data_IF_926217667141
#
_entry.id   IF_926217667141
#
_cell.length_a   1.000
_cell.length_b   1.000
_cell.length_c   1.000
_cell.angle_alpha   90.00
_cell.angle_beta   90.00
_cell.angle_gamma   90.00
#
_symmetry.space_group_name_H-M   'P 1'
#
loop_
_entity.id
_entity.type
_entity.pdbx_description
1 polymer ?
#
# COMPACT_ATOMS: atom_id res chain seq x y z
N UNK A 1 -35.10 2.00 -13.26
CA UNK A 1 -34.40 1.80 -12.09
C UNK A 1 -34.95 2.08 -11.03
N UNK A 2 -35.08 1.24 -10.09
CA UNK A 2 -35.36 1.08 -8.65
C UNK A 2 -34.00 1.76 -7.93
N UNK A 3 -33.89 3.26 -7.60
CA UNK A 3 -32.67 3.78 -7.14
C UNK A 3 -32.78 3.16 -5.60
N UNK A 4 -32.45 2.13 -5.15
CA UNK A 4 -32.34 2.03 -4.03
C UNK A 4 -31.98 3.20 -2.65
N UNK A 5 -32.40 3.35 -2.32
CA UNK A 5 -31.98 5.18 -1.64
C UNK A 5 -31.39 4.31 -0.56
N UNK A 6 -30.31 5.22 0.39
CA UNK A 6 -29.69 4.27 1.69
C UNK A 6 -30.37 5.11 2.37
N UNK A 7 -30.59 4.20 3.55
CA UNK A 7 -31.38 4.89 4.75
C UNK A 7 -30.68 5.64 5.82
N UNK A 8 -30.93 7.22 5.21
CA UNK A 8 -30.56 8.03 6.41
C UNK A 8 -30.84 8.40 7.57
N UNK A 9 -30.17 8.44 8.64
CA UNK A 9 -30.33 8.89 9.94
C UNK A 9 -30.82 10.78 10.07
N UNK A 10 -31.51 10.76 10.93
CA UNK A 10 -32.14 12.72 10.67
C UNK A 10 -30.70 13.82 10.58
N UNK A 11 -29.47 13.15 11.23
CA UNK A 11 -28.30 13.53 11.65
C UNK A 11 -27.60 13.70 10.05
N UNK A 12 -27.93 12.34 9.69
CA UNK A 12 -27.53 12.31 7.82
C UNK A 12 -27.62 13.40 7.01
N UNK A 13 -29.20 13.65 7.59
CA UNK A 13 -30.29 14.35 6.79
C UNK A 13 -30.00 16.06 7.23
N UNK A 14 -29.91 16.14 7.78
CA UNK A 14 -29.21 17.61 8.62
C UNK A 14 -27.80 17.95 7.55
N UNK A 15 -26.90 16.87 7.67
CA UNK A 15 -25.65 17.06 6.99
C UNK A 15 -25.80 17.03 5.72
N UNK A 16 -26.67 16.87 4.79
CA UNK A 16 -27.11 16.69 3.55
C UNK A 16 -27.63 18.01 3.27
N UNK A 17 -28.43 18.92 4.44
CA UNK A 17 -29.22 19.99 3.88
C UNK A 17 -28.17 21.16 4.50
N UNK A 18 -27.20 20.50 4.42
CA UNK A 18 -26.23 21.66 5.37
C UNK A 18 -25.93 22.20 6.44
N UNK A 19 -26.93 21.98 7.27
CA UNK A 19 -26.65 22.52 8.88
C UNK A 19 -25.14 22.09 9.12
N UNK A 20 -24.27 21.60 8.79
CA UNK A 20 -23.13 21.02 9.24
C UNK A 20 -22.04 21.95 8.46
N UNK A 21 -22.55 22.57 7.32
CA UNK A 21 -21.73 23.32 6.74
C UNK A 21 -21.40 22.65 5.19
N UNK A 22 -21.26 23.35 4.07
CA UNK A 22 -21.17 23.11 2.85
C UNK A 22 -19.77 21.96 2.34
N UNK A 23 -19.01 22.01 2.97
CA UNK A 23 -18.03 21.22 2.60
C UNK A 23 -18.81 19.39 3.50
N UNK A 24 -19.13 19.41 4.76
CA UNK A 24 -19.83 18.32 5.06
C UNK A 24 -21.09 18.22 4.02
N UNK A 25 -21.88 18.81 3.57
CA UNK A 25 -23.08 18.54 2.43
C UNK A 25 -22.10 17.90 1.09
N UNK A 26 -21.12 18.63 0.68
CA UNK A 26 -20.74 17.61 -0.45
C UNK A 26 -20.20 16.72 -0.11
N UNK A 27 -19.29 16.58 0.69
CA UNK A 27 -18.72 14.92 1.11
C UNK A 27 -19.97 14.23 1.22
N UNK A 28 -20.74 14.55 2.11
CA UNK A 28 -22.02 12.91 2.14
C UNK A 28 -22.92 13.05 0.58
N UNK A 29 -23.18 13.88 0.25
CA UNK A 29 -23.92 13.96 -1.18
C UNK A 29 -23.11 13.05 -2.30
N UNK A 30 -21.50 12.89 -2.14
CA UNK A 30 -20.21 12.16 -2.98
C UNK A 30 -20.44 10.50 -2.14
N UNK A 31 -20.46 10.82 -1.61
CA UNK A 31 -20.54 9.21 -0.76
C UNK A 31 -22.09 8.54 -0.74
N UNK A 32 -23.13 9.04 -0.48
CA UNK A 32 -24.87 8.67 -0.71
C UNK A 32 -24.30 8.53 -2.74
N UNK A 33 -23.65 8.93 -3.70
CA UNK A 33 -23.94 8.03 -5.07
C UNK A 33 -22.60 7.31 -4.59
N UNK A 34 -21.76 7.40 -4.35
CA UNK A 34 -20.73 5.95 -4.23
C UNK A 34 -21.31 4.80 -3.58
N UNK A 35 -22.57 4.91 -1.76
CA UNK A 35 -23.24 4.22 -1.63
C UNK A 35 -24.18 3.32 -2.70
N UNK A 36 -25.34 4.49 -3.18
CA UNK A 36 -25.66 3.93 -4.32
C UNK A 36 -25.61 3.18 -5.36
N UNK A 37 -24.29 3.14 -6.02
CA UNK A 37 -23.75 2.60 -6.97
C UNK A 37 -23.41 0.73 -6.49
N UNK A 38 -22.79 0.94 -4.87
CA UNK A 38 -22.28 -0.32 -4.40
C UNK A 38 -23.65 -1.24 -3.55
N UNK A 39 -25.12 0.02 -3.72
CA UNK A 39 -25.94 -0.51 -3.01
C UNK A 39 -26.14 -0.95 -1.62
N UNK A 40 -25.38 -0.11 -1.16
CA UNK A 40 -25.09 0.03 0.42
C UNK A 40 -26.62 0.50 1.05
N UNK A 41 -26.86 0.34 1.98
CA UNK A 41 -28.26 0.37 2.72
C UNK A 41 -27.99 1.32 3.90
N UNK A 42 -26.82 1.83 4.72
CA UNK A 42 -26.76 2.89 5.21
C UNK A 42 -25.10 3.10 5.10
N UNK A 43 -25.02 4.14 6.19
CA UNK A 43 -23.69 4.65 6.22
C UNK A 43 -23.00 3.81 7.38
N UNK A 44 -21.49 2.88 8.27
CA UNK A 44 -21.24 3.32 9.23
C UNK A 44 -20.28 4.46 9.72
N UNK A 45 -20.04 4.47 11.16
CA UNK A 45 -19.32 5.43 11.52
C UNK A 45 -17.95 4.89 11.10
N UNK A 46 -16.68 5.71 11.35
CA UNK A 46 -15.28 5.50 10.91
C UNK A 46 -14.73 5.62 12.16
N UNK A 47 -13.68 5.06 12.71
CA UNK A 47 -12.87 5.88 13.60
C UNK A 47 -11.59 6.58 13.11
N UNK A 48 -10.84 5.85 11.89
CA UNK A 48 -9.84 6.49 10.77
C UNK A 48 -9.99 6.81 9.48
N UNK A 49 -9.20 7.74 9.10
CA UNK A 49 -9.12 7.22 7.65
C UNK A 49 -7.98 7.82 7.44
N UNK A 50 -7.34 7.22 5.89
CA UNK A 50 -5.95 6.99 5.15
C UNK A 50 -5.91 7.73 4.23
N UNK A 51 -5.44 9.33 3.95
CA UNK A 51 -5.90 9.82 2.49
C UNK A 51 -4.43 9.86 1.92
N UNK A 52 -4.67 9.15 0.45
CA UNK A 52 -3.79 9.58 -0.79
C UNK A 52 -4.31 10.67 -1.60
N UNK A 53 -2.99 11.40 -1.32
CA UNK A 53 -3.12 13.17 -1.97
C UNK A 53 -1.52 13.47 -1.92
N UNK A 54 -1.40 13.60 -2.96
CA UNK A 54 0.13 13.99 -3.65
C UNK A 54 -0.06 14.12 -5.00
N UNK A 55 0.57 15.23 -5.55
CA UNK A 55 0.16 15.87 -7.15
C UNK A 55 0.51 15.09 -8.14
N UNK A 56 1.00 13.72 -7.95
CA UNK A 56 1.51 12.88 -9.13
C UNK A 56 0.35 12.08 -9.10
N UNK A 57 -0.41 11.75 -8.04
CA UNK A 57 -2.15 10.91 -8.04
C UNK A 57 -3.51 12.16 -8.47
N UNK A 58 -2.96 13.16 -7.74
CA UNK A 58 -4.30 13.98 -7.58
C UNK A 58 -4.51 15.23 -8.84
N UNK A 59 -3.25 15.62 -9.59
CA UNK A 59 -2.58 16.37 -10.30
C UNK A 59 -3.25 17.58 -9.95
N UNK A 60 -3.38 18.77 -11.38
CA UNK A 60 -3.71 19.91 -10.69
C UNK A 60 -5.37 20.25 -10.43
N UNK A 61 -6.28 19.36 -10.89
CA UNK A 61 -7.72 19.12 -10.82
C UNK A 61 -7.77 18.52 -9.10
N UNK A 62 -6.88 17.97 -8.47
CA UNK A 62 -7.11 17.80 -7.13
C UNK A 62 -6.46 18.92 -6.44
N UNK A 63 -5.52 19.53 -6.56
CA UNK A 63 -4.86 20.39 -5.84
C UNK A 63 -6.01 21.38 -5.56
N UNK A 64 -6.63 22.01 -6.95
CA UNK A 64 -7.98 22.79 -7.01
C UNK A 64 -9.21 22.43 -6.28
N UNK A 65 -9.32 20.99 -5.73
CA UNK A 65 -10.29 20.26 -5.37
C UNK A 65 -9.92 20.48 -3.78
N UNK A 66 -9.05 20.10 -3.66
CA UNK A 66 -7.98 20.63 -1.83
C UNK A 66 -8.62 22.13 -1.31
N UNK A 67 -7.82 23.18 -2.29
CA UNK A 67 -8.03 24.52 -2.21
C UNK A 67 -9.59 25.04 -1.72
N UNK A 68 -10.96 24.13 -2.71
CA UNK A 68 -11.89 24.62 -3.10
C UNK A 68 -12.75 23.91 -1.20
N UNK A 69 -12.35 22.92 -0.84
CA UNK A 69 -12.74 22.02 0.41
C UNK A 69 -12.23 23.38 1.54
N UNK A 70 -11.00 23.71 1.58
CA UNK A 70 -10.51 24.93 2.36
C UNK A 70 -11.80 25.74 2.30
N UNK A 71 -11.65 26.18 1.16
CA UNK A 71 -12.44 27.37 1.14
C UNK A 71 -14.61 27.26 1.99
N UNK A 72 -13.93 26.62 1.51
CA UNK A 72 -15.79 25.83 2.06
C UNK A 72 -15.57 25.38 3.95
N UNK A 73 -14.59 25.38 4.44
CA UNK A 73 -13.92 25.27 5.85
C UNK A 73 -14.09 23.69 6.10
N UNK A 74 -14.30 22.90 5.49
CA UNK A 74 -13.57 21.46 5.74
C UNK A 74 -12.67 21.32 6.61
N UNK A 75 -12.72 20.23 7.78
CA UNK A 75 -12.02 20.08 8.28
C UNK A 75 -12.85 18.57 8.66
N UNK A 76 -11.46 17.04 8.85
CA UNK A 76 -11.58 16.12 9.19
C UNK A 76 -12.08 15.99 10.65
N UNK A 77 -13.11 15.24 10.96
CA UNK A 77 -13.84 15.10 12.05
C UNK A 77 -13.48 13.63 12.97
N UNK A 78 -12.77 13.08 12.06
CA UNK A 78 -11.82 11.56 12.81
C UNK A 78 -10.36 11.86 12.65
N UNK A 79 -9.63 10.76 13.29
CA UNK A 79 -8.13 10.92 13.29
C UNK A 79 -8.03 10.85 11.31
N UNK A 80 -7.21 11.10 10.96
CA UNK A 80 -6.91 11.38 9.44
C UNK A 80 -5.52 11.26 9.23
N UNK A 81 -4.86 10.34 8.51
CA UNK A 81 -3.21 9.96 8.03
C UNK A 81 -3.04 10.29 6.64
N UNK A 82 -1.99 10.70 6.28
CA UNK A 82 -1.49 10.64 5.01
C UNK A 82 -0.68 9.69 4.46
N UNK A 83 -0.93 9.41 2.99
CA UNK A 83 0.10 8.23 2.59
C UNK A 83 0.90 8.45 2.17
N UNK A 84 1.81 7.47 1.89
CA UNK A 84 3.02 8.23 1.09
C UNK A 84 3.09 9.07 -0.31
N UNK A 85 4.10 10.44 -0.62
CA UNK A 85 3.94 10.79 -1.09
C UNK A 85 4.96 10.34 -2.65
N UNK A 86 4.87 11.39 -3.61
CA UNK A 86 5.86 11.66 -4.82
C UNK A 86 6.78 12.14 -4.86
N UNK A 87 7.42 13.19 -3.91
CA UNK A 87 8.39 13.73 -3.47
C UNK A 87 8.84 13.34 -2.07
N UNK A 88 10.30 13.16 -1.94
CA UNK A 88 11.14 13.33 -0.63
C UNK A 88 11.70 14.63 -0.80
N UNK A 89 11.27 16.10 -0.37
CA UNK A 89 11.72 17.22 -0.58
C UNK A 89 13.09 17.98 -0.40
N UNK A 90 14.19 16.81 0.83
CA UNK A 90 15.41 16.44 0.81
C UNK A 90 16.56 16.30 -0.39
N UNK A 91 15.74 15.20 -1.49
CA UNK A 91 16.68 14.49 -2.15
C UNK A 91 15.77 14.33 -3.58
N UNK A 92 14.78 16.08 -3.99
CA UNK A 92 13.89 15.87 -5.23
C UNK A 92 14.54 16.49 -6.02
N UNK A 93 15.11 17.56 -6.34
CA UNK A 93 15.98 18.54 -6.97
C UNK A 93 17.36 17.41 -7.47
N UNK A 94 17.88 16.74 -6.62
CA UNK A 94 18.99 16.07 -7.34
C UNK A 94 18.22 14.51 -7.89
N UNK A 95 17.42 14.46 -8.46
CA UNK A 95 16.08 13.11 -8.68
C UNK A 95 16.26 13.83 -10.08
N UNK A 96 16.37 15.51 -10.11
CA UNK A 96 15.67 15.96 -11.52
C UNK A 96 14.41 15.79 -11.42
N UNK A 97 13.45 16.23 -9.91
CA UNK A 97 12.07 16.34 -10.38
C UNK A 97 11.90 18.03 -10.48
N UNK A 98 10.73 18.53 -10.92
CA UNK A 98 10.31 19.47 -11.35
C UNK A 98 10.22 20.69 -10.20
N UNK A 99 10.41 22.12 -10.42
CA UNK A 99 10.19 22.55 -9.34
C UNK A 99 8.89 23.25 -9.16
N UNK A 100 8.05 23.31 -10.22
CA UNK A 100 7.12 23.91 -10.24
C UNK A 100 6.27 22.68 -9.22
N UNK A 101 6.23 21.64 -9.91
CA UNK A 101 5.45 20.71 -8.99
C UNK A 101 6.09 19.95 -7.29
N UNK A 102 6.95 20.40 -7.58
CA UNK A 102 7.71 20.73 -5.78
C UNK A 102 6.74 21.35 -5.17
N UNK A 103 6.56 22.86 -5.38
CA UNK A 103 5.69 24.01 -4.90
C UNK A 103 4.14 23.44 -4.99
N UNK A 104 4.10 22.81 -6.18
CA UNK A 104 2.23 22.15 -6.02
C UNK A 104 2.12 21.04 -4.78
N UNK A 105 3.61 20.40 -4.65
CA UNK A 105 3.33 19.27 -3.43
C UNK A 105 3.34 19.93 -1.89
N UNK A 106 4.43 20.55 -2.24
CA UNK A 106 4.20 21.71 -0.46
C UNK A 106 2.90 22.23 -0.54
N UNK A 107 2.30 22.83 -1.34
CA UNK A 107 0.50 23.49 -0.92
C UNK A 107 0.30 22.37 -0.65
N UNK A 108 0.01 21.03 -1.53
CA UNK A 108 -1.14 19.74 -1.07
C UNK A 108 -0.90 19.53 0.23
N UNK A 109 0.50 19.78 0.78
CA UNK A 109 1.00 19.12 2.42
C UNK A 109 0.28 20.02 3.55
N UNK A 110 0.64 21.45 2.97
CA UNK A 110 0.00 22.52 3.73
C UNK A 110 -1.70 22.50 3.64
N UNK A 111 -2.09 22.32 3.00
CA UNK A 111 -3.59 22.14 2.57
C UNK A 111 -4.38 20.90 3.45
N UNK A 112 -3.77 19.78 3.46
CA UNK A 112 -3.98 18.45 4.05
C UNK A 112 -3.89 18.67 5.58
N UNK A 113 -2.46 19.51 6.22
CA UNK A 113 -2.48 19.71 7.62
C UNK A 113 -4.12 20.93 7.86
N UNK A 114 -4.19 22.05 7.28
CA UNK A 114 -4.87 23.24 7.24
C UNK A 114 -6.45 22.27 7.40
N UNK A 115 -7.11 21.17 6.30
CA UNK A 115 -7.91 20.35 6.79
C UNK A 115 -7.72 19.25 8.06
N UNK A 116 -6.96 19.35 9.24
CA UNK A 116 -6.15 18.36 10.51
C UNK A 116 -6.06 17.55 10.08
N UNK A 117 -5.37 17.37 9.07
CA UNK A 117 -4.56 15.70 8.88
C UNK A 117 -3.24 15.59 9.36
N UNK A 118 -2.94 14.46 9.87
CA UNK A 118 -1.71 14.18 10.71
C UNK A 118 -0.98 13.58 9.85
N UNK A 119 0.46 14.35 8.94
CA UNK A 119 1.00 14.10 8.22
C UNK A 119 1.75 12.89 8.71
N UNK A 120 1.58 11.91 8.11
CA UNK A 120 2.51 10.95 8.21
C UNK A 120 3.85 10.15 7.19
N UNK A 121 3.08 10.06 6.11
CA UNK A 121 3.76 10.55 4.53
C UNK A 121 4.07 8.78 4.44
N UNK A 122 3.02 7.58 4.93
CA UNK A 122 3.25 6.66 5.03
C UNK A 122 2.53 5.48 4.40
N UNK A 123 2.84 4.42 3.65
CA UNK A 123 1.66 3.37 3.15
C UNK A 123 2.07 2.08 4.40
N UNK A 124 2.70 2.39 5.24
CA UNK A 124 2.56 1.23 6.84
C UNK A 124 2.28 2.03 7.65
N UNK A 125 0.76 2.45 7.89
CA UNK A 125 0.70 3.25 8.95
C UNK A 125 -0.04 2.11 10.04
N UNK A 126 -0.15 1.56 9.68
CA UNK A 126 -0.87 -0.13 10.38
C UNK A 126 0.57 -0.66 11.01
N UNK A 127 2.11 -0.48 10.91
CA UNK A 127 2.91 -0.87 11.56
C UNK A 127 3.67 0.07 12.01
N UNK A 128 3.31 2.03 12.44
CA UNK A 128 4.08 2.64 13.09
C UNK A 128 2.82 3.92 13.64
N UNK A 129 1.98 3.30 13.49
CA UNK A 129 0.98 5.01 13.87
C UNK A 129 -0.50 4.54 14.23
N UNK A 130 -0.96 3.51 13.61
CA UNK A 130 -2.24 3.33 13.81
C UNK A 130 -2.98 2.10 13.52
N UNK A 131 -2.89 1.14 14.78
CA UNK A 131 -2.94 0.00 14.65
C UNK A 131 -4.94 -0.84 15.24
N UNK A 132 -5.17 -0.92 14.03
CA UNK A 132 -7.06 -1.16 14.30
C UNK A 132 -7.03 -2.54 14.72
N UNK A 133 -8.38 -1.87 16.05
CA UNK A 133 -8.74 -3.22 16.43
C UNK A 133 -9.96 -4.04 15.67
N UNK A 134 -10.18 -5.20 15.78
CA UNK A 134 -10.81 -6.69 15.35
C UNK A 134 -12.47 -5.62 15.06
N UNK A 135 -13.13 -5.63 13.94
CA UNK A 135 -14.07 -5.52 13.45
C UNK A 135 -14.72 -3.84 13.44
N UNK A 136 -13.59 -2.93 13.70
CA UNK A 136 -13.07 -1.67 13.79
C UNK A 136 -13.66 -1.39 11.87
N UNK A 137 -14.33 0.13 11.96
CA UNK A 137 -14.56 0.31 10.50
C UNK A 137 -13.35 1.27 10.37
N UNK A 138 -12.80 1.51 9.16
CA UNK A 138 -12.32 2.69 8.45
C UNK A 138 -12.56 3.17 6.94
N UNK A 139 -11.80 3.99 6.56
CA UNK A 139 -12.05 4.81 5.50
C UNK A 139 -9.99 4.94 4.99
N UNK A 140 -9.85 3.58 4.50
CA UNK A 140 -8.34 3.69 4.13
C UNK A 140 -8.24 3.59 2.43
N UNK A 141 -7.30 4.68 1.86
CA UNK A 141 -7.18 4.94 0.38
C UNK A 141 -6.13 3.74 -0.21
N UNK A 142 -4.80 3.42 0.59
CA UNK A 142 -3.72 2.25 -0.06
C UNK A 142 -4.12 1.72 -0.05
N UNK A 143 -3.85 0.41 -1.14
CA UNK A 143 -4.10 -1.10 -1.13
C UNK A 143 -3.40 -1.91 -0.35
N UNK A 144 -2.19 -1.75 -0.21
CA UNK A 144 -1.21 -1.94 1.22
C UNK A 144 -1.92 -2.39 2.36
N UNK A 145 -2.72 -0.71 2.76
CA UNK A 145 -3.38 -0.20 4.38
C UNK A 145 -4.15 -0.92 4.29
N UNK A 146 -5.61 -1.32 3.24
CA UNK A 146 -6.56 -1.66 3.41
C UNK A 146 -6.09 -3.36 3.38
N UNK A 147 -5.95 -4.37 2.74
CA UNK A 147 -5.80 -5.42 2.64
C UNK A 147 -5.16 -5.70 4.09
N UNK A 148 -3.94 -5.18 4.77
CA UNK A 148 -3.40 -5.31 6.05
C UNK A 148 -4.63 -4.96 7.35
N UNK A 149 -5.23 -3.90 6.75
CA UNK A 149 -6.60 -3.75 8.14
C UNK A 149 -7.52 -5.19 7.99
N UNK A 150 -7.96 -5.48 6.63
CA UNK A 150 -8.89 -6.12 6.63
C UNK A 150 -8.30 -7.96 7.24
N UNK A 151 -7.01 -7.88 6.49
CA UNK A 151 -6.45 -9.33 6.87
C UNK A 151 -5.87 -9.86 8.31
N UNK A 152 -4.82 -8.57 8.98
CA UNK A 152 -3.91 -8.97 9.66
C UNK A 152 -4.94 -8.78 10.74
N UNK A 153 -5.53 -7.26 10.92
CA UNK A 153 -6.06 -6.53 12.46
C UNK A 153 -7.69 -7.24 12.19
N UNK A 154 -8.39 -7.72 11.33
CA UNK A 154 -9.48 -7.98 11.35
C UNK A 154 -10.30 -6.14 11.35
N UNK A 155 -10.06 -5.81 10.81
CA UNK A 155 -10.57 -4.51 10.81
C UNK A 155 -11.50 -4.55 9.33
N UNK A 156 -12.47 -3.28 8.93
CA UNK A 156 -13.12 -3.01 7.63
C UNK A 156 -13.20 -2.09 7.17
N UNK A 157 -12.55 -2.26 6.25
CA UNK A 157 -12.19 -0.64 5.08
C UNK A 157 -12.35 -1.51 3.70
N UNK A 158 -12.92 -0.90 2.38
CA UNK A 158 -13.04 -0.84 1.41
C UNK A 158 -11.60 -0.24 0.51
N UNK A 159 -11.14 -0.32 -0.79
CA UNK A 159 -10.04 0.29 -0.72
C UNK A 159 -10.96 2.08 -1.18
N UNK A 160 -10.99 2.47 -0.24
CA UNK A 160 -11.21 4.22 -0.33
C UNK A 160 -10.65 5.17 -1.27
N UNK A 161 -10.77 5.17 -2.22
CA UNK A 161 -10.23 5.81 -3.40
C UNK A 161 -9.57 7.42 -2.65
N UNK A 162 -8.55 8.33 -2.75
CA UNK A 162 -8.58 9.63 -2.27
C UNK A 162 -9.74 10.63 -1.48
N UNK A 163 -10.66 10.69 -2.78
CA UNK A 163 -12.04 11.74 -2.76
C UNK A 163 -12.81 10.89 -1.37
N UNK A 164 -12.83 9.36 -1.88
CA UNK A 164 -13.68 8.79 -0.59
C UNK A 164 -13.11 8.53 0.61
N UNK A 165 -11.94 8.16 0.85
CA UNK A 165 -11.38 8.48 2.00
C UNK A 165 -11.68 10.02 3.03
N UNK A 166 -11.20 10.82 1.99
CA UNK A 166 -11.44 11.83 1.91
C UNK A 166 -12.72 12.67 2.70
N UNK A 167 -13.43 12.55 1.80
CA UNK A 167 -15.08 12.86 2.25
C UNK A 167 -15.80 11.75 3.90
N UNK A 168 -14.71 10.59 3.84
CA UNK A 168 -14.92 10.07 5.27
C UNK A 168 -14.53 11.01 6.24
N UNK A 169 -13.34 11.55 5.97
CA UNK A 169 -12.59 11.70 7.32
C UNK A 169 -13.62 13.19 7.45
N UNK A 170 -13.87 14.15 6.50
CA UNK A 170 -14.89 14.88 7.33
C UNK A 170 -16.09 14.80 7.31
N UNK A 171 -16.78 13.32 7.03
CA UNK A 171 -18.52 13.37 7.85
C UNK A 171 -18.07 12.38 8.94
N UNK A 172 -17.21 11.82 8.77
CA UNK A 172 -17.03 10.47 10.10
C UNK A 172 -17.54 9.33 9.67
N UNK A 173 -17.98 8.87 8.42
CA UNK A 173 -18.52 7.95 8.24
C UNK A 173 -18.13 7.75 6.65
N UNK A 174 -18.88 6.03 6.67
CA UNK A 174 -18.32 5.64 5.04
C UNK A 174 -19.67 4.95 4.69
N UNK A 175 -20.17 4.70 3.50
CA UNK A 175 -21.36 3.69 2.77
C UNK A 175 -21.22 2.31 3.63
N UNK A 176 -22.02 1.32 4.22
CA UNK A 176 -21.50 0.10 4.26
C UNK A 176 -21.78 -1.20 2.90
N UNK A 177 -20.67 -0.91 2.46
CA UNK A 177 -21.03 -2.19 1.39
C UNK A 177 -19.08 -3.18 1.53
N UNK A 178 -19.44 -3.77 0.72
CA UNK A 178 -18.08 -4.34 0.61
C UNK A 178 -17.54 -5.23 1.86
N UNK A 179 -15.97 -5.13 2.24
CA UNK A 179 -15.36 -5.65 3.52
C UNK A 179 -15.64 -5.21 4.66
N UNK A 180 -16.85 -4.27 4.45
CA UNK A 180 -17.57 -3.82 5.61
C UNK A 180 -18.82 -4.59 6.24
N UNK A 181 -18.95 -5.40 5.09
CA UNK A 181 -20.43 -6.51 5.53
C UNK A 181 -19.10 -7.82 5.71
N UNK A 182 -20.00 -9.08 6.46
CA UNK A 182 -19.59 -9.69 7.19
C UNK A 182 -19.82 -10.80 5.55
N UNK A 183 -20.75 -11.03 4.81
CA UNK A 183 -21.04 -11.97 3.98
C UNK A 183 -19.39 -12.16 2.72
N UNK A 184 -19.13 -10.71 2.67
CA UNK A 184 -17.81 -10.85 1.82
C UNK A 184 -16.75 -10.68 1.78
N UNK A 185 -16.42 -11.36 3.70
CA UNK A 185 -15.46 -11.45 4.08
C UNK A 185 -14.92 -12.87 4.53
N UNK A 186 -15.46 -13.63 3.91
CA UNK A 186 -15.38 -15.28 3.77
C UNK A 186 -14.67 -15.83 2.41
N UNK A 187 -13.73 -16.83 3.04
CA UNK A 187 -13.02 -17.44 2.29
C UNK A 187 -13.56 -17.66 0.47
N UNK A 188 -13.14 -17.57 0.09
CA UNK A 188 -13.63 -17.99 -1.80
C UNK A 188 -12.59 -18.91 -2.50
N UNK A 189 -11.45 -18.91 -1.83
CA UNK A 189 -10.16 -19.74 -2.49
C UNK A 189 -9.34 -19.89 -1.63
N UNK A 190 -9.46 -21.51 -1.53
CA UNK A 190 -8.70 -22.36 -0.58
C UNK A 190 -6.87 -22.45 -1.64
N UNK A 191 -6.38 -22.39 -0.11
CA UNK A 191 -4.67 -22.80 -0.94
C UNK A 191 -3.90 -22.91 -0.25
N UNK A 192 -3.27 -24.45 -0.30
CA UNK A 192 -2.03 -25.26 0.61
C UNK A 192 -1.40 -24.99 0.06
N UNK A 193 0.06 -24.88 1.25
CA UNK A 193 1.01 -24.27 0.86
C UNK A 193 2.10 -25.58 1.24
N UNK A 194 2.21 -26.10 0.25
CA UNK A 194 3.19 -26.86 0.57
C UNK A 194 4.74 -26.36 0.40
N UNK A 195 5.28 -25.36 -0.34
CA UNK A 195 6.13 -24.57 -0.65
C UNK A 195 6.77 -24.17 0.99
N UNK A 196 8.09 -23.56 1.16
CA UNK A 196 8.37 -23.07 2.27
C UNK A 196 9.45 -21.57 1.89
N UNK A 197 8.10 -21.12 3.04
CA UNK A 197 8.87 -19.21 2.89
C UNK A 197 9.97 -18.78 3.45
N UNK A 198 10.85 -18.27 2.76
CA UNK A 198 12.38 -18.07 3.00
C UNK A 198 12.81 -16.57 3.33
N UNK A 199 12.05 -15.98 2.78
CA UNK A 199 12.87 -14.47 2.49
C UNK A 199 10.99 -13.44 1.98
N UNK A 200 10.75 -12.44 2.64
CA UNK A 200 9.25 -11.43 1.76
C UNK A 200 9.64 -11.48 0.43
N UNK A 201 10.46 -11.83 -0.61
CA UNK A 201 10.35 -12.17 -1.74
C UNK A 201 9.31 -13.42 -2.24
N UNK A 202 9.40 -14.87 -1.41
CA UNK A 202 8.39 -15.75 -1.68
C UNK A 202 7.31 -15.17 -1.31
N UNK A 203 6.89 -14.59 -0.49
CA UNK A 203 5.69 -14.21 -0.09
C UNK A 203 5.08 -13.08 -1.12
N UNK A 204 5.99 -12.27 -1.78
CA UNK A 204 5.32 -11.73 -2.59
C UNK A 204 5.50 -12.36 -4.44
N UNK A 205 5.97 -13.45 -4.11
CA UNK A 205 5.77 -14.71 -5.45
C UNK A 205 4.53 -15.40 -5.20
N UNK A 206 4.10 -15.83 -3.67
CA UNK A 206 2.96 -16.24 -3.62
C UNK A 206 1.97 -15.47 -3.76
N UNK A 207 1.83 -14.18 -3.66
CA UNK A 207 0.95 -13.08 -3.85
C UNK A 207 0.52 -12.96 -5.40
N UNK A 208 1.60 -13.48 -6.17
CA UNK A 208 1.48 -13.24 -7.48
C UNK A 208 0.80 -14.65 -7.90
N UNK A 209 1.36 -15.77 -7.61
CA UNK A 209 0.54 -16.98 -7.89
C UNK A 209 -0.62 -17.00 -7.73
N UNK A 210 -1.38 -16.50 -6.62
CA UNK A 210 -2.61 -16.69 -6.30
C UNK A 210 -3.72 -15.45 -6.77
N UNK A 211 -2.80 -14.18 -6.98
CA UNK A 211 -3.48 -13.18 -6.87
C UNK A 211 -3.26 -13.11 -8.62
N UNK A 212 -2.66 -13.07 -9.82
CA UNK A 212 -2.67 -13.18 -11.44
C UNK A 212 -3.96 -13.75 -11.61
N UNK A 213 -4.15 -15.08 -10.93
CA UNK A 213 -5.21 -16.13 -12.05
C UNK A 213 -6.52 -15.56 -11.52
N UNK A 214 -7.10 -14.92 -10.66
CA UNK A 214 -8.02 -14.30 -10.10
C UNK A 214 -8.41 -12.97 -10.23
N UNK A 215 -8.11 -12.05 -10.09
CA UNK A 215 -7.90 -10.87 -10.46
C UNK A 215 -9.51 -10.31 -10.07
N UNK A 216 -10.43 -10.42 -8.67
CA UNK A 216 -11.33 -10.45 -8.57
C UNK A 216 -10.83 -9.55 -7.21
N UNK A 217 -11.78 -7.97 -6.83
CA UNK A 217 -11.37 -7.68 -5.46
C UNK A 217 -12.29 -8.49 -4.44
N UNK A 218 -13.54 -9.40 -4.56
CA UNK A 218 -13.86 -10.00 -4.06
C UNK A 218 -13.80 -11.08 -3.72
N UNK A 219 -12.70 -11.55 -4.45
CA UNK A 219 -11.69 -12.88 -3.71
C UNK A 219 -11.25 -13.27 -2.78
N UNK A 220 -11.01 -13.43 -1.27
CA UNK A 220 -10.90 -14.39 -0.48
C UNK A 220 -9.67 -15.25 -0.47
N UNK A 221 -8.23 -15.23 -0.74
CA UNK A 221 -8.11 -16.40 -0.42
C UNK A 221 -7.76 -16.85 1.09
N UNK A 222 -7.62 -17.99 1.31
CA UNK A 222 -7.76 -18.59 2.72
C UNK A 222 -6.46 -19.57 2.82
N UNK A 223 -5.29 -19.01 3.16
CA UNK A 223 -4.29 -19.90 2.91
C UNK A 223 -3.57 -20.71 4.27
N UNK A 224 -3.34 -21.98 3.75
CA UNK A 224 -3.21 -23.53 5.01
C UNK A 224 -2.32 -23.83 4.79
N UNK A 225 -1.10 -24.64 5.13
CA UNK A 225 0.08 -25.52 5.68
C UNK A 225 1.01 -24.52 6.06
N UNK A 226 0.92 -23.57 6.60
CA UNK A 226 2.15 -22.29 6.80
C UNK A 226 2.81 -23.15 8.00
N UNK A 227 4.50 -23.38 7.35
CA UNK A 227 5.06 -24.35 8.33
C UNK A 227 5.57 -23.30 9.47
N UNK A 228 6.30 -22.35 8.88
CA UNK A 228 6.80 -21.16 9.84
C UNK A 228 5.50 -20.37 10.35
N UNK A 229 5.58 -19.45 11.81
CA UNK A 229 4.73 -18.59 11.61
C UNK A 229 5.48 -17.03 10.45
N UNK A 230 4.68 -16.47 9.61
CA UNK A 230 5.33 -15.13 9.02
C UNK A 230 5.18 -14.33 9.98
N UNK A 231 6.27 -13.41 9.90
CA UNK A 231 6.49 -11.99 10.74
C UNK A 231 5.64 -10.95 9.97
N UNK A 232 5.34 -10.31 10.77
CA UNK A 232 4.55 -8.97 10.49
C UNK A 232 4.77 -8.46 8.48
N UNK A 233 6.18 -8.79 8.56
CA UNK A 233 6.79 -7.69 7.12
C UNK A 233 6.69 -8.91 6.38
N UNK A 234 6.42 -10.58 6.35
CA UNK A 234 5.90 -11.46 5.58
C UNK A 234 4.30 -10.90 5.06
N UNK A 235 3.51 -10.78 6.52
CA UNK A 235 2.28 -10.82 5.94
C UNK A 235 1.91 -9.06 5.10
N UNK A 236 2.94 -8.26 4.99
CA UNK A 236 2.66 -7.24 4.42
C UNK A 236 3.08 -7.43 3.04
N UNK A 237 4.26 -8.23 3.01
CA UNK A 237 4.63 -8.58 1.39
C UNK A 237 3.66 -9.39 0.89
N UNK A 238 3.18 -9.91 1.09
CA UNK A 238 2.18 -11.17 0.88
C UNK A 238 1.53 -10.00 0.58
N UNK A 239 0.13 -9.57 1.58
CA UNK A 239 -0.78 -8.26 1.42
C UNK A 239 -0.88 -7.59 0.26
N UNK A 240 0.39 -6.90 0.06
CA UNK A 240 0.78 -6.03 -0.83
C UNK A 240 0.52 -6.77 -2.34
N UNK A 241 1.52 -7.99 -2.22
CA UNK A 241 1.33 -8.27 -3.70
C UNK A 241 -0.15 -8.78 -4.05
N UNK A 242 -1.17 -9.63 -3.41
CA UNK A 242 -2.27 -10.28 -3.29
C UNK A 242 -3.19 -8.85 -3.87
N UNK A 243 -2.91 -7.76 -3.28
CA UNK A 243 -3.57 -6.54 -4.03
C UNK A 243 -3.01 -5.89 -5.08
N UNK A 244 -1.37 -5.88 -5.13
CA UNK A 244 -1.32 -5.52 -6.75
C UNK A 244 -1.69 -6.67 -7.92
N UNK A 245 -1.38 -7.78 -7.67
CA UNK A 245 -1.15 -8.42 -8.65
C UNK A 245 -3.31 -9.29 -8.73
N UNK A 246 -4.07 -9.38 -8.25
CA UNK A 246 -5.19 -9.50 -7.98
C UNK A 246 -6.27 -8.72 -7.72
N UNK A 247 -5.73 -7.40 -7.32
CA UNK A 247 -7.18 -6.81 -6.80
C UNK A 247 -7.66 -6.29 -5.65
N UNK A 248 -7.44 -8.11 -4.86
CA UNK A 248 -8.03 -8.55 -3.56
C UNK A 248 -7.76 -7.75 -2.28
N UNK A 249 -8.75 -7.45 -1.52
CA UNK A 249 -8.90 -6.58 -0.52
C UNK A 249 -8.50 -7.14 0.98
N UNK A 250 -8.51 -8.79 0.96
CA UNK A 250 -8.28 -9.39 1.84
C UNK A 250 -7.82 -10.60 1.83
N UNK A 251 -7.45 -11.34 2.65
CA UNK A 251 -7.17 -13.13 2.88
C UNK A 251 -7.26 -13.28 3.89
N UNK A 252 -7.27 -14.46 4.20
CA UNK A 252 -7.14 -15.60 5.44
C UNK A 252 -5.84 -16.48 5.55
N UNK A 253 -5.41 -16.52 6.80
CA UNK A 253 -4.13 -17.70 6.73
C UNK A 253 -4.76 -17.99 8.41
N UNK A 254 -5.23 -19.65 8.21
CA UNK A 254 -5.45 -19.90 8.89
C UNK A 254 -4.65 -20.25 10.22
N UNK A 255 -5.14 -20.21 11.46
CA UNK A 255 -3.95 -20.16 12.83
C UNK A 255 -3.31 -18.46 13.28
N UNK A 256 -3.71 -17.90 12.19
CA UNK A 256 -2.25 -16.68 12.18
C UNK A 256 -3.55 -15.32 11.83
N UNK A 257 -4.82 -15.03 10.79
CA UNK A 257 -5.15 -13.82 11.05
C UNK A 257 -6.51 -14.05 11.97
N UNK A 258 -7.11 -12.69 12.54
CA UNK A 258 -8.07 -12.81 13.48
C UNK A 258 -9.64 -13.53 13.10
N UNK A 259 -9.56 -13.67 11.86
CA UNK A 259 -11.16 -14.15 11.42
C UNK A 259 -10.54 -15.72 10.47
N UNK A 260 -9.96 -16.67 11.18
CA UNK A 260 -9.12 -17.90 10.61
C UNK A 260 -8.79 -18.37 11.43
N UNK A 261 -9.31 -18.87 12.94
CA UNK A 261 -8.91 -19.41 13.82
C UNK A 261 -8.95 -20.95 13.14
N UNK A 262 -10.16 -21.16 12.62
CA UNK A 262 -9.74 -22.18 11.90
C UNK A 262 -10.26 -22.23 10.19
N UNK A 263 -9.99 -23.69 9.35
CA UNK A 263 -10.75 -23.21 7.95
C UNK A 263 -11.94 -23.34 8.17
N UNK A 264 -12.93 -24.06 8.71
CA UNK A 264 -13.96 -23.92 8.68
C UNK A 264 -14.72 -22.18 9.50
N UNK A 265 -13.94 -21.37 10.22
CA UNK A 265 -14.09 -19.73 10.48
C UNK A 265 -13.98 -19.45 9.48
N UNK A 266 -13.17 -19.96 8.54
CA UNK A 266 -12.24 -18.93 7.35
C UNK A 266 -12.99 -18.99 6.21
N UNK A 267 -14.08 -19.90 5.99
CA UNK A 267 -15.34 -20.13 4.78
C UNK A 267 -16.17 -19.83 5.66
N UNK A 268 -16.31 -19.48 7.09
CA UNK A 268 -17.97 -19.39 7.13
C UNK A 268 -18.54 -20.41 6.96
N UNK A 269 -18.45 -21.85 7.21
CA UNK A 269 -19.03 -22.98 7.12
C UNK A 269 -19.19 -23.32 5.85
N UNK A 270 -19.10 -22.90 4.86
CA UNK A 270 -18.61 -22.91 3.55
C UNK A 270 -18.21 -23.31 2.48
N UNK A 271 -17.89 -24.26 1.26
CA UNK A 271 -17.01 -25.00 0.61
C UNK A 271 -16.28 -23.99 0.26
N UNK A 272 -15.17 -23.84 -0.41
CA UNK A 272 -13.68 -23.11 -1.24
C UNK A 272 -14.52 -23.04 -2.55
N UNK A 273 -15.07 -22.24 -3.47
CA UNK A 273 -15.31 -21.93 -4.93
C UNK A 273 -13.89 -22.34 -5.64
N UNK A 274 -12.92 -22.14 -5.59
CA UNK A 274 -11.75 -22.47 -6.08
C UNK A 274 -10.63 -23.01 -4.84
N UNK A 275 -9.92 -24.07 -5.31
CA UNK A 275 -8.84 -24.71 -4.74
C UNK A 275 -7.22 -24.67 -5.82
N UNK A 276 -6.66 -24.58 -4.90
CA UNK A 276 -5.09 -24.39 -5.29
C UNK A 276 -3.66 -24.70 -4.15
N UNK A 277 -3.11 -25.58 -5.03
CA UNK A 277 -1.69 -25.53 -4.41
C UNK A 277 -0.56 -24.76 -4.75
N UNK A 278 0.43 -24.14 -3.74
CA UNK A 278 1.46 -24.20 -4.18
C UNK A 278 2.43 -24.50 -3.89
N UNK A 279 3.90 -25.36 -4.52
CA UNK A 279 4.38 -26.02 -4.54
C UNK A 279 5.69 -25.27 -4.10
N UNK A 280 6.98 -25.96 -4.09
CA UNK A 280 8.24 -25.22 -4.52
C UNK A 280 8.68 -24.95 -5.75
N UNK A 281 8.67 -26.14 -6.82
CA UNK A 281 8.25 -25.81 -8.25
C UNK A 281 7.86 -23.85 -8.75
N UNK A 282 6.52 -24.40 -8.20
CA UNK A 282 5.54 -22.96 -8.44
C UNK A 282 6.69 -21.95 -8.01
N UNK A 283 7.21 -22.05 -7.06
CA UNK A 283 7.84 -20.48 -6.86
C UNK A 283 9.07 -20.35 -7.20
N UNK A 284 9.61 -21.56 -7.63
CA UNK A 284 10.83 -21.34 -8.72
C UNK A 284 10.72 -20.55 -9.88
N UNK A 285 9.57 -21.15 -10.45
CA UNK A 285 9.11 -20.63 -11.64
C UNK A 285 8.83 -19.20 -11.82
N UNK A 286 8.41 -18.91 -10.72
CA UNK A 286 7.92 -17.16 -10.75
C UNK A 286 8.95 -16.33 -10.60
N UNK A 287 10.55 -16.92 -9.93
CA UNK A 287 12.03 -16.16 -9.88
C UNK A 287 12.35 -16.32 -11.93
N UNK A 288 11.97 -17.32 -12.29
CA UNK A 288 12.73 -18.17 -13.09
C UNK A 288 12.04 -17.05 -14.73
N UNK A 289 10.49 -16.46 -14.94
CA UNK A 289 10.12 -15.76 -15.15
C UNK A 289 10.89 -14.37 -15.56
N UNK A 290 11.76 -13.97 -14.53
CA UNK A 290 12.26 -12.86 -14.49
C UNK A 290 13.88 -12.47 -15.09
N UNK A 291 14.18 -12.23 -16.52
CA UNK A 291 15.12 -12.22 -16.83
C UNK A 291 15.75 -10.86 -16.92
N UNK A 292 16.89 -10.49 -16.71
CA UNK A 292 17.70 -9.19 -17.01
C UNK A 292 18.01 -9.07 -18.88
N UNK A 293 17.91 -7.83 -18.91
CA UNK A 293 18.70 -6.99 -20.40
C UNK A 293 19.52 -7.12 -19.93
N UNK A 294 20.52 -7.90 -20.79
CA UNK A 294 22.03 -7.30 -20.89
C UNK A 294 22.40 -6.09 -21.44
N UNK A 295 23.45 -5.31 -21.22
CA UNK A 295 24.28 -4.35 -21.20
C UNK A 295 23.36 -2.87 -20.02
N UNK A 296 22.18 -3.15 -19.39
CA UNK A 296 21.44 -1.81 -19.32
C UNK A 296 21.87 -1.74 -17.74
N UNK A 297 21.68 -0.36 -18.05
CA UNK A 297 21.99 0.48 -16.22
C UNK A 297 21.23 -0.22 -15.68
N UNK A 298 21.24 -0.68 -14.23
CA UNK A 298 20.82 -1.21 -12.69
C UNK A 298 20.32 -0.52 -11.98
N UNK A 299 18.93 -0.33 -11.85
CA UNK A 299 18.58 0.18 -10.11
C UNK A 299 18.04 -0.79 -9.31
N UNK A 300 18.18 -0.88 -7.89
CA UNK A 300 18.03 -1.75 -6.77
C UNK A 300 17.69 -0.57 -6.25
N UNK A 301 15.67 -1.57 -6.13
CA UNK A 301 14.90 -0.91 -5.00
C UNK A 301 14.13 -1.29 -4.04
N UNK A 302 14.78 -0.91 -2.81
CA UNK A 302 13.48 -1.70 -1.55
C UNK A 302 12.79 -0.42 -1.52
N UNK A 303 11.56 -0.72 -2.18
CA UNK A 303 10.20 0.30 -1.53
C UNK A 303 9.24 -0.64 -2.46
N UNK A 304 8.06 0.13 -1.75
CA UNK A 304 6.22 -1.07 -2.30
C UNK A 304 6.00 -2.57 -1.77
N UNK A 305 5.95 -2.08 -0.22
CA UNK A 305 5.61 -0.92 0.45
C UNK A 305 7.26 -0.36 0.91
N UNK A 306 6.90 0.19 1.50
CA UNK A 306 8.01 1.19 2.90
C UNK A 306 8.26 0.59 3.82
N UNK A 307 9.97 0.23 3.81
CA UNK A 307 10.30 -0.80 4.89
C UNK A 307 9.88 -0.14 6.18
N UNK A 308 9.66 -0.84 7.29
CA UNK A 308 9.62 -1.56 8.41
C UNK A 308 11.28 -1.18 9.13
N UNK A 309 11.26 -1.18 10.01
CA UNK A 309 12.72 -0.96 11.20
C UNK A 309 13.28 -2.51 11.38
N UNK A 310 12.88 -3.54 11.36
CA UNK A 310 13.32 -4.84 11.01
C UNK A 310 13.88 -5.10 9.70
N UNK A 311 13.10 -4.49 8.64
CA UNK A 311 13.72 -5.00 7.10
C UNK A 311 15.07 -3.71 7.19
N UNK A 312 14.85 -2.46 7.64
CA UNK A 312 15.72 -1.66 7.52
C UNK A 312 17.09 -2.38 8.18
N UNK A 313 17.14 -2.65 9.55
CA UNK A 313 17.70 -3.59 10.32
C UNK A 313 18.88 -4.66 9.16
N UNK A 314 17.84 -5.38 8.75
CA UNK A 314 18.08 -6.62 7.77
C UNK A 314 18.82 -6.18 6.91
N UNK A 315 18.50 -4.93 6.02
CA UNK A 315 19.59 -4.67 4.83
C UNK A 315 21.12 -3.54 5.47
N UNK A 316 20.84 -3.33 6.93
CA UNK A 316 21.93 -2.94 7.23
C UNK A 316 23.35 -3.66 7.80
N UNK A 317 22.38 -5.21 8.20
CA UNK A 317 23.49 -5.80 8.13
C UNK A 317 23.90 -6.60 6.95
N UNK A 318 23.31 -6.74 6.29
CA UNK A 318 23.84 -7.01 4.66
C UNK A 318 24.95 -6.21 3.82
N UNK A 319 24.81 -5.21 4.11
CA UNK A 319 25.15 -4.19 3.57
C UNK A 319 26.90 -3.99 4.71
N UNK A 320 26.80 -4.29 6.20
CA UNK A 320 28.18 -3.69 6.99
C UNK A 320 29.43 -4.19 5.64
N UNK A 321 30.36 -3.39 5.82
CA UNK A 321 31.11 -3.92 5.70
C UNK A 321 31.64 -3.50 3.63
N UNK A 322 30.39 -3.69 2.90
CA UNK A 322 30.37 -3.28 1.51
C UNK A 322 29.92 -2.21 1.01
N UNK A 323 30.02 -2.05 -0.18
CA UNK A 323 29.79 -1.06 -0.92
C UNK A 323 28.60 -0.91 -2.32
N UNK A 324 27.80 -0.48 -2.37
CA UNK A 324 27.25 -0.15 -3.92
C UNK A 324 28.61 -0.20 -5.26
N UNK A 325 28.37 -0.96 -6.02
CA UNK A 325 29.20 -1.18 -7.40
C UNK A 325 28.72 0.10 -8.25
N UNK A 326 30.03 0.69 -9.03
CA UNK A 326 29.83 1.54 -9.31
C UNK A 326 28.93 1.14 -10.71
N UNK A 327 28.17 2.33 -11.08
CA UNK A 327 27.04 2.05 -12.22
C UNK A 327 25.94 2.10 -11.69
N UNK A 328 26.13 1.14 -10.39
CA UNK A 328 24.72 0.55 -9.78
C UNK A 328 24.22 1.76 -8.75
N UNK A 329 22.56 2.19 -8.92
CA UNK A 329 22.19 2.98 -7.57
C UNK A 329 21.23 1.70 -6.98
N UNK A 330 20.79 2.27 -6.29
CA UNK A 330 20.51 1.74 -4.89
C UNK A 330 19.30 2.52 -4.11
N UNK A 331 18.00 2.33 -4.00
CA UNK A 331 16.86 3.19 -3.47
C UNK A 331 16.69 2.36 -2.08
N UNK A 332 16.05 2.93 -1.29
CA UNK A 332 15.34 2.63 0.11
C UNK A 332 14.29 3.48 0.46
N UNK A 333 13.37 2.78 0.82
CA UNK A 333 12.47 4.36 1.00
C UNK A 333 11.57 3.68 2.46
N UNK A 334 11.13 4.45 3.40
CA UNK A 334 10.79 4.58 4.54
C UNK A 334 9.86 5.67 4.88
N UNK A 335 8.66 5.40 5.86
CA UNK A 335 8.72 7.24 6.80
C UNK A 335 9.31 7.74 7.70
N UNK A 336 8.61 8.71 8.59
CA UNK A 336 9.86 9.51 9.09
C UNK A 336 10.19 8.59 10.32
N UNK A 337 9.05 7.99 11.18
CA UNK A 337 8.85 7.41 12.33
C UNK A 337 10.33 6.27 12.29
N UNK A 338 9.90 5.64 11.05
CA UNK A 338 11.27 4.44 10.80
C UNK A 338 12.25 5.28 10.57
N UNK A 339 13.20 6.14 9.82
CA UNK A 339 13.73 7.14 9.67
C UNK A 339 14.71 7.54 10.47
N UNK A 340 13.68 7.97 11.34
CA UNK A 340 14.39 8.68 12.41
C UNK A 340 14.56 7.76 13.76
N UNK A 341 14.30 6.31 13.87
CA UNK A 341 14.63 5.32 14.41
C UNK A 341 16.21 4.40 13.79
N UNK A 342 15.89 4.49 12.20
CA UNK A 342 17.20 4.06 11.82
C UNK A 342 18.18 4.76 12.55
N UNK A 343 18.09 5.47 12.51
CA UNK A 343 19.17 7.11 12.63
C UNK A 343 19.57 6.77 13.68
N UNK A 344 18.75 7.24 14.41
CA UNK A 344 19.38 6.27 16.03
C UNK A 344 20.36 5.43 16.33
N UNK A 345 19.83 4.27 15.52
CA UNK A 345 20.25 2.93 15.77
C UNK A 345 21.26 2.60 14.75
N UNK A 346 21.76 3.94 14.14
CA UNK A 346 23.34 3.26 13.37
C UNK A 346 22.77 2.99 11.96
N UNK A 347 21.64 2.42 11.63
CA UNK A 347 21.31 1.55 10.48
C UNK A 347 21.43 2.38 8.90
N UNK A 348 20.59 3.90 9.07
CA UNK A 348 20.70 5.02 8.32
C UNK A 348 22.19 4.65 7.83
N UNK A 349 22.74 5.02 8.45
CA UNK A 349 24.10 5.47 8.28
C UNK A 349 25.28 4.62 7.59
N UNK A 350 24.73 3.41 8.19
CA UNK A 350 25.53 2.20 7.76
C UNK A 350 24.99 1.85 5.84
N UNK A 351 23.78 2.10 5.71
CA UNK A 351 23.64 2.07 4.45
C UNK A 351 23.98 3.59 3.74
N UNK A 352 24.25 4.84 3.93
CA UNK A 352 24.51 5.39 3.51
C UNK A 352 25.88 5.33 3.26
N UNK A 353 26.57 5.10 4.19
CA UNK A 353 28.31 4.67 4.18
C UNK A 353 28.57 3.57 2.94
N UNK A 354 27.14 2.53 2.91
CA UNK A 354 27.76 1.69 1.32
C UNK A 354 26.94 2.37 0.25
N UNK A 355 27.02 3.81 0.06
CA UNK A 355 26.32 4.30 -0.88
C UNK A 355 24.67 3.88 -1.32
N UNK A 356 24.19 3.23 -0.05
CA UNK A 356 22.39 3.49 -0.79
C UNK A 356 22.02 4.83 -0.48
N UNK A 357 20.68 5.31 -1.92
CA UNK A 357 20.03 6.68 -1.27
C UNK A 357 18.85 6.36 -0.15
N UNK A 358 18.68 6.95 0.76
CA UNK A 358 17.47 6.37 1.57
C UNK A 358 16.20 7.50 1.19
N UNK A 359 15.12 7.70 1.27
CA UNK A 359 14.55 8.48 0.75
C UNK A 359 13.61 8.17 1.66
N UNK A 360 12.93 9.30 2.64
CA UNK A 360 11.38 9.47 3.30
C UNK A 360 10.77 10.08 3.07
N UNK A 361 9.33 9.36 2.87
CA UNK A 361 7.99 9.80 3.41
C UNK A 361 7.25 9.97 1.97
N UNK A 362 8.00 8.88 0.64
CA UNK A 362 7.79 8.61 -0.37
C UNK A 362 7.63 7.15 -0.55
N UNK A 363 7.18 7.16 -1.71
CA UNK A 363 6.87 5.54 -2.40
C UNK A 363 7.62 5.54 -3.67
N UNK A 364 8.44 5.04 -4.13
CA UNK A 364 9.35 4.43 -5.33
C UNK A 364 8.33 4.67 -6.43
N UNK A 365 7.43 4.02 -6.19
CA UNK A 365 6.69 3.72 -7.89
C UNK A 365 5.81 4.87 -8.31
N UNK A 366 6.07 6.14 -6.76
CA UNK A 366 4.59 7.19 -6.94
C UNK A 366 5.77 8.39 -7.25
N UNK A 367 6.85 8.36 -7.33
CA UNK A 367 7.95 9.50 -7.54
C UNK A 367 7.39 10.08 -9.03
N UNK A 368 7.09 11.55 -8.74
CA UNK A 368 6.79 12.11 -9.59
C UNK A 368 7.76 12.33 -11.03
N UNK A 369 7.33 12.33 -11.95
CA UNK A 369 8.38 12.31 -13.27
C UNK A 369 9.38 11.20 -13.11
N UNK A 370 8.84 9.84 -12.56
CA UNK A 370 10.09 8.79 -12.63
C UNK A 370 9.98 8.17 -13.94
N UNK A 371 9.48 8.11 -15.57
CA UNK A 371 9.38 7.83 -16.77
C UNK A 371 10.49 9.02 -17.16
N UNK A 372 10.68 10.17 -16.65
CA UNK A 372 11.70 10.84 -17.06
C UNK A 372 12.56 10.51 -16.35
N UNK A 373 12.88 10.88 -14.86
CA UNK A 373 14.30 9.80 -14.13
C UNK A 373 14.76 8.71 -14.95
N UNK A 374 13.92 8.28 -15.21
CA UNK A 374 14.53 6.51 -15.40
C UNK A 374 15.27 6.74 -16.95
N UNK A 375 14.51 7.63 -17.72
CA UNK A 375 15.03 8.11 -19.07
C UNK A 375 16.90 9.09 -18.67
N UNK A 376 16.28 10.04 -18.54
CA UNK A 376 17.61 10.54 -17.81
C UNK A 376 18.81 9.91 -17.92
N UNK A 377 18.66 8.61 -16.68
CA UNK A 377 19.64 7.67 -15.92
C UNK A 377 19.90 6.71 -16.61
N UNK A 378 19.04 6.36 -17.60
CA UNK A 378 19.00 5.04 -18.61
C UNK A 378 19.15 3.89 -17.86
N UNK A 379 17.81 3.84 -16.70
CA UNK A 379 17.80 2.86 -16.12
C UNK A 379 16.78 1.75 -17.06
N UNK A 380 17.09 -0.02 -17.01
CA UNK A 380 16.21 -0.35 -17.80
C UNK A 380 16.08 -1.87 -16.96
N UNK A 381 16.73 -2.13 -15.83
CA UNK A 381 16.28 -2.97 -15.57
C UNK A 381 16.21 -2.66 -13.93
N UNK A 382 15.23 -2.72 -12.80
CA UNK A 382 14.78 -2.40 -11.87
C UNK A 382 14.48 -4.21 -11.34
N UNK A 383 15.35 -4.29 -9.81
CA UNK A 383 15.77 -5.37 -9.11
C UNK A 383 15.19 -4.79 -7.78
N UNK A 384 14.33 -5.87 -7.06
CA UNK A 384 13.50 -5.84 -5.68
C UNK A 384 13.67 -7.05 -5.19
N UNK A 385 13.60 -7.30 -4.19
CA UNK A 385 12.49 -8.00 -3.43
C UNK A 385 11.14 -7.83 -2.94
N UNK A 386 10.24 -7.16 -3.54
CA UNK A 386 8.98 -6.45 -3.38
C UNK A 386 8.29 -7.15 -4.32
N UNK A 387 7.32 -8.12 -4.42
CA UNK A 387 6.63 -8.92 -5.17
C UNK A 387 5.64 -7.52 -6.39
N UNK A 388 5.02 -6.67 -4.99
CA UNK A 388 3.98 -5.12 -5.34
C UNK A 388 5.16 -4.56 -6.47
N UNK A 389 5.90 -3.88 -6.19
CA UNK A 389 6.74 -3.36 -7.21
C UNK A 389 7.11 -3.75 -8.37
N UNK A 390 7.58 -4.67 -8.16
CA UNK A 390 7.91 -5.39 -9.77
C UNK A 390 7.16 -5.68 -10.66
N UNK A 391 5.34 -5.63 -10.02
CA UNK A 391 4.59 -5.63 -11.00
C UNK A 391 4.42 -4.45 -11.00
N UNK A 392 4.22 -3.28 -10.00
CA UNK A 392 3.26 -1.98 -10.08
C UNK A 392 4.54 -0.93 -11.05
N UNK A 393 5.74 -1.18 -10.78
CA UNK A 393 6.82 0.00 -11.44
C UNK A 393 6.72 -0.16 -12.88
N UNK A 394 6.29 -1.67 -13.55
CA UNK A 394 5.88 -1.65 -15.30
C UNK A 394 4.76 -0.50 -15.84
N UNK A 395 4.51 0.39 -15.47
CA UNK A 395 3.55 1.36 -16.33
C UNK A 395 4.86 2.25 -16.78
N UNK A 396 6.21 2.32 -15.57
CA UNK A 396 7.14 3.24 -15.98
C UNK A 396 8.09 2.58 -17.22
N UNK A 397 7.69 1.39 -17.60
CA UNK A 397 8.81 0.38 -18.45
C UNK A 397 9.74 0.39 -17.98
N UNK A 398 9.65 -0.19 -16.67
CA UNK A 398 10.89 -0.84 -16.60
C UNK A 398 10.86 -2.20 -16.78
N UNK A 399 12.27 -3.21 -16.76
CA UNK A 399 12.55 -4.75 -17.28
C UNK A 399 12.18 -4.82 -15.80
N UNK A 400 11.92 -5.75 -15.18
CA UNK A 400 11.73 -5.81 -13.64
C UNK A 400 12.23 -7.47 -13.35
N UNK A 401 13.11 -7.09 -11.75
CA UNK A 401 13.32 -8.79 -11.49
C UNK A 401 13.23 -9.01 -9.98
N UNK A 402 12.62 -9.91 -9.66
CA UNK A 402 12.47 -10.21 -8.23
C UNK A 402 13.48 -11.35 -7.71
N UNK A 403 13.51 -10.75 -6.96
CA UNK A 403 15.17 -11.39 -6.28
C UNK A 403 14.94 -11.27 -4.85
N UNK A 404 15.68 -12.86 -3.84
CA UNK A 404 15.58 -12.50 -2.51
C UNK A 404 16.11 -11.42 -1.59
N UNK A 405 16.14 -11.43 -0.99
CA UNK A 405 16.61 -9.88 -0.08
C UNK A 405 18.06 -9.78 -0.33
N UNK A 406 18.44 -11.13 0.26
CA UNK A 406 20.23 -10.93 0.28
C UNK A 406 21.00 -10.92 -1.03
N UNK A 407 20.84 -11.62 -2.48
CA UNK A 407 20.64 -11.43 -3.63
C UNK A 407 20.13 -10.27 -4.28
N UNK A 408 19.44 -9.49 -4.03
CA UNK A 408 19.27 -7.80 -4.39
C UNK A 408 20.72 -7.16 -3.62
N UNK A 409 21.19 -7.19 -2.66
CA UNK A 409 22.28 -6.81 -1.95
C UNK A 409 23.75 -7.11 -2.69
N UNK A 410 23.46 -8.35 -2.78
CA UNK A 410 24.55 -8.75 -3.75
C UNK A 410 24.88 -8.50 -4.84
N UNK A 411 24.00 -8.14 -6.02
CA UNK A 411 23.87 -7.60 -7.47
C UNK A 411 24.29 -6.39 -6.84
N UNK A 412 23.63 -5.64 -5.90
CA UNK A 412 23.86 -4.07 -5.95
C UNK A 412 25.65 -3.73 -5.29
N UNK A 413 25.98 -4.57 -4.69
CA UNK A 413 27.78 -4.63 -4.53
C UNK A 413 28.63 -5.07 -5.29
N UNK A 414 28.49 -6.01 -6.27
CA UNK A 414 29.11 -6.70 -7.36
C UNK A 414 28.73 -6.18 -8.49
N UNK A 415 27.26 -5.48 -9.44
CA UNK A 415 27.02 -4.85 -10.01
C UNK A 415 27.03 -6.78 -11.00
N UNK A 416 27.15 -7.73 -10.70
CA UNK A 416 26.78 -9.16 -11.36
C UNK A 416 25.03 -9.53 -11.07
N UNK A 417 24.92 -9.29 -12.15
CA UNK A 417 23.50 -10.19 -12.41
C UNK A 417 23.16 -12.00 -12.22
N UNK A 418 22.92 -12.21 -10.97
CA UNK A 418 22.77 -13.27 -10.89
C UNK A 418 21.47 -14.27 -11.20
#
# INVERSE_FOLDING_TARGET
MDSGTMHLTDEEKDMLRGERGEAVKEALAYQIAVGNFFKAEKFVPVANAHVMADIELIGDGGLEFLRRLKALGASCVVDTTTNARCMDMQCAASLGQDSEEMAKEEEIMRLLEELRMIRIDSCINYQTYYQPTLGEHLAWGDTGTVIAANSIFGARTNFESGNASLSAAITGRTPAYGFHLDACRRGTIEVRLEAEMRDVADWGALGKLVGHPHQDYFAVPVFEGVRRRPSPDDLKHLGCALASYGSMAMYHMVGVTPEARSREEAFGGREPQKSMTVTPEDLDKVYQNYAYLDGAENVVVFSGPQLSIFEMRRLAELFQGRRVAKGMHVFVTTNNSVMSNARRLGYARILEEAGVQLMEGVCFYLLQNLSGIRKMNGWINLISNSGKIVNTITAHRFNTVLRHTAQCVDIACTGELQ
#
